data_IF_003244936167
#
_entry.id   IF_003244936167
#
_cell.length_a   1.000
_cell.length_b   1.000
_cell.length_c   1.000
_cell.angle_alpha   90.00
_cell.angle_beta   90.00
_cell.angle_gamma   90.00
#
_symmetry.space_group_name_H-M   'P 1'
#
loop_
_entity.id
_entity.type
_entity.pdbx_description
1 polymer ?
#
# COMPACT_ATOMS: atom_id res chain seq x y z
N UNK A 1 -22.24 5.85 -21.00
CA UNK A 1 -21.55 7.31 -20.30
C UNK A 1 -20.54 6.96 -19.61
N UNK A 2 -19.42 6.72 -19.96
CA UNK A 2 -18.17 6.48 -19.27
C UNK A 2 -17.69 6.66 -18.37
N UNK A 3 -17.67 6.26 -16.56
CA UNK A 3 -17.21 6.80 -15.51
C UNK A 3 -15.72 7.65 -15.50
N UNK A 4 -15.87 8.57 -14.42
CA UNK A 4 -14.71 9.08 -14.53
C UNK A 4 -13.60 8.02 -14.04
N UNK A 5 -12.38 7.97 -14.12
CA UNK A 5 -11.45 6.93 -13.59
C UNK A 5 -11.03 7.11 -12.51
N UNK A 6 -11.15 6.47 -11.26
CA UNK A 6 -10.43 7.21 -10.23
C UNK A 6 -8.62 6.76 -10.64
N UNK A 7 -8.03 8.07 -10.34
CA UNK A 7 -6.84 7.68 -11.37
C UNK A 7 -5.95 7.66 -9.53
N UNK A 8 -4.81 7.13 -8.91
CA UNK A 8 -4.32 6.77 -8.11
C UNK A 8 -3.22 8.63 -7.43
N UNK A 9 -2.93 9.28 -8.82
CA UNK A 9 -2.79 10.84 -8.15
C UNK A 9 -3.69 11.53 -7.73
N UNK A 10 -5.34 10.93 -7.90
CA UNK A 10 -5.72 12.13 -7.57
C UNK A 10 -6.36 11.91 -6.09
N UNK A 11 -5.69 10.71 -5.26
CA UNK A 11 -6.02 9.90 -3.87
C UNK A 11 -5.81 10.86 -3.28
N UNK A 12 -6.98 11.80 -2.20
CA UNK A 12 -6.87 12.25 -0.80
C UNK A 12 -6.19 11.96 -0.15
N UNK A 13 -4.31 12.56 0.30
CA UNK A 13 -3.81 11.84 1.44
C UNK A 13 -4.10 12.83 2.53
N UNK A 14 -3.91 12.34 3.52
CA UNK A 14 -3.75 13.07 5.43
C UNK A 14 -2.27 12.19 5.83
N UNK A 15 -2.06 12.72 6.84
CA UNK A 15 -0.93 12.22 7.78
C UNK A 15 -1.58 12.69 9.31
N UNK A 16 -1.82 11.48 10.03
CA UNK A 16 -2.19 11.46 11.37
C UNK A 16 -1.21 10.78 12.29
N UNK A 17 -2.08 10.33 13.85
CA UNK A 17 -1.47 9.39 14.99
C UNK A 17 -2.69 8.58 15.34
N UNK A 18 -2.60 7.90 16.13
CA UNK A 18 -2.83 6.72 16.43
C UNK A 18 -2.23 5.44 16.74
N UNK A 19 -3.18 4.29 17.35
CA UNK A 19 -2.60 3.24 17.97
C UNK A 19 -2.32 2.44 16.80
N UNK A 20 -0.99 1.76 16.66
CA UNK A 20 -0.61 0.86 15.98
C UNK A 20 -0.93 -0.80 17.04
N UNK A 21 -2.30 -1.69 16.16
CA UNK A 21 -2.51 -2.53 17.33
C UNK A 21 -2.15 -3.47 16.46
N UNK A 22 -1.35 -4.27 16.75
CA UNK A 22 -0.66 -5.85 16.27
C UNK A 22 -1.91 -6.87 15.95
N UNK A 23 -1.21 -6.89 14.77
CA UNK A 23 -2.79 -8.67 14.47
C UNK A 23 -2.10 -10.04 15.44
N UNK A 24 -3.00 -10.79 15.44
CA UNK A 24 -2.71 -11.72 16.67
C UNK A 24 -2.43 -13.11 15.98
N UNK A 25 -1.44 -13.72 16.19
CA UNK A 25 -0.60 -14.95 15.36
C UNK A 25 -2.18 -15.82 15.02
N UNK A 26 -3.23 -15.64 16.60
CA UNK A 26 -4.41 -17.06 16.42
C UNK A 26 -5.48 -16.61 15.56
N UNK A 27 -5.68 -15.31 15.15
CA UNK A 27 -6.86 -14.90 14.29
C UNK A 27 -6.67 -14.86 13.02
N UNK A 28 -4.80 -14.50 12.56
CA UNK A 28 -4.05 -14.32 11.18
C UNK A 28 -3.97 -15.73 10.37
N UNK A 29 -3.81 -15.33 9.21
CA UNK A 29 -3.12 -16.38 8.45
C UNK A 29 -1.70 -15.79 8.13
N UNK A 30 -0.81 -16.76 8.47
CA UNK A 30 0.75 -16.56 7.91
C UNK A 30 1.16 -17.16 6.85
N UNK A 31 1.44 -16.26 6.26
CA UNK A 31 2.25 -16.04 4.84
C UNK A 31 3.72 -16.57 4.88
N UNK A 32 4.09 -17.62 5.81
CA UNK A 32 5.69 -17.56 5.59
C UNK A 32 6.40 -17.82 4.44
N UNK A 33 6.29 -18.04 3.24
CA UNK A 33 6.81 -17.63 2.33
C UNK A 33 7.27 -16.48 1.95
N UNK A 34 6.75 -15.40 2.57
CA UNK A 34 6.99 -13.91 2.36
C UNK A 34 7.68 -13.74 3.81
N UNK A 35 8.22 -13.79 4.44
CA UNK A 35 9.32 -14.12 5.57
C UNK A 35 10.79 -14.64 4.96
N UNK A 36 11.20 -13.78 3.88
CA UNK A 36 12.34 -13.84 3.79
C UNK A 36 13.09 -12.78 2.79
N UNK A 37 14.09 -12.99 2.34
CA UNK A 37 14.42 -11.94 1.02
C UNK A 37 13.96 -12.11 -0.06
N UNK A 38 13.31 -11.73 -1.11
CA UNK A 38 12.72 -12.19 -2.52
C UNK A 38 11.61 -12.89 -2.19
N UNK A 39 10.78 -12.97 -0.83
CA UNK A 39 9.68 -13.81 -0.27
C UNK A 39 8.37 -13.36 -1.30
N UNK A 40 7.76 -14.10 -1.68
CA UNK A 40 6.43 -13.57 -2.19
C UNK A 40 5.05 -14.85 -2.00
N UNK A 41 3.97 -13.99 -1.55
CA UNK A 41 2.99 -14.99 -1.08
C UNK A 41 2.14 -15.33 -2.44
N UNK A 42 1.46 -16.77 -2.71
CA UNK A 42 0.27 -16.73 -3.48
C UNK A 42 -0.79 -16.27 -3.07
N UNK A 43 -1.74 -15.72 -4.30
CA UNK A 43 -2.79 -14.95 -4.04
C UNK A 43 -3.85 -15.41 -2.53
N UNK A 44 -3.64 -14.35 -2.32
CA UNK A 44 -5.29 -13.82 -0.89
C UNK A 44 -5.97 -13.12 -1.02
N UNK A 45 -7.41 -13.83 -0.54
CA UNK A 45 -8.44 -13.45 -0.69
C UNK A 45 -8.41 -11.83 0.12
N UNK A 46 -8.72 -10.53 -0.47
CA UNK A 46 -9.31 -9.37 0.15
C UNK A 46 -10.52 -9.72 1.11
N UNK A 47 -11.50 -10.52 1.01
CA UNK A 47 -12.49 -10.98 2.26
C UNK A 47 -13.66 -10.33 1.39
N UNK A 48 -13.97 -9.18 0.77
CA UNK A 48 -14.60 -8.03 -0.34
C UNK A 48 -13.93 -7.69 -1.08
N UNK A 49 -14.98 -7.18 -2.24
CA UNK A 49 -14.79 -6.13 -3.17
C UNK A 49 -14.17 -5.13 -3.56
N UNK A 50 -12.98 -4.90 -3.50
CA UNK A 50 -12.10 -3.45 -3.10
C UNK A 50 -12.01 -2.43 -4.25
N UNK A 51 -12.46 -1.70 -4.51
CA UNK A 51 -12.31 -0.85 -5.50
C UNK A 51 -11.11 0.44 -5.80
N UNK A 52 -10.50 -0.04 -6.46
CA UNK A 52 -8.95 0.98 -6.70
C UNK A 52 -8.93 1.33 -7.88
N UNK A 53 -8.80 2.47 -8.24
CA UNK A 53 -9.06 3.12 -9.37
C UNK A 53 -10.24 2.91 -10.77
N UNK A 54 -10.99 2.67 -9.96
CA UNK A 54 -11.98 2.50 -10.56
C UNK A 54 -12.34 0.94 -10.75
N UNK A 55 -11.50 -0.11 -10.42
CA UNK A 55 -11.18 -1.13 -11.07
C UNK A 55 -11.52 -2.06 -9.60
N UNK A 56 -12.41 -3.49 -9.95
CA UNK A 56 -13.17 -4.18 -8.54
C UNK A 56 -11.56 -5.46 -8.55
N UNK A 57 -10.97 -4.92 -7.61
CA UNK A 57 -10.00 -5.80 -6.74
C UNK A 57 -11.11 -7.36 -5.83
N UNK A 58 -10.57 -8.35 -5.83
CA UNK A 58 -10.92 -9.48 -4.87
C UNK A 58 -10.23 -10.26 -4.17
N UNK A 59 -8.67 -10.18 -4.32
CA UNK A 59 -7.04 -10.49 -4.18
C UNK A 59 -6.04 -10.05 -4.22
N UNK A 60 -4.70 -9.97 -3.71
CA UNK A 60 -3.67 -9.49 -3.40
C UNK A 60 -2.26 -10.64 -3.29
N UNK A 61 -1.25 -9.82 -3.59
CA UNK A 61 -0.56 -10.83 -3.23
C UNK A 61 0.84 -9.54 -2.30
N UNK A 62 1.59 -10.42 -1.72
CA UNK A 62 2.51 -9.87 -0.52
C UNK A 62 3.62 -10.45 -0.86
N UNK A 63 4.50 -8.94 -1.22
CA UNK A 63 5.84 -8.83 -1.53
C UNK A 63 6.60 -9.08 0.00
N UNK A 64 7.75 -9.41 -0.11
CA UNK A 64 8.63 -9.11 1.47
C UNK A 64 9.23 -8.15 1.15
N UNK A 65 9.46 -6.98 0.15
CA UNK A 65 9.79 -6.15 -0.13
C UNK A 65 8.99 -4.95 -0.04
N UNK A 66 7.79 -5.26 1.15
CA UNK A 66 7.36 -3.88 2.07
C UNK A 66 5.86 -3.68 0.81
N UNK A 67 5.56 -4.50 -0.28
CA UNK A 67 4.20 -3.80 -0.83
C UNK A 67 3.45 -4.81 -1.28
N UNK A 68 1.76 -4.68 -0.98
CA UNK A 68 1.00 -5.70 -1.55
C UNK A 68 1.01 -5.42 -3.35
N UNK A 69 0.45 -6.22 -3.99
CA UNK A 69 0.54 -6.29 -5.34
C UNK A 69 -1.08 -6.60 -5.72
N UNK A 70 -2.15 -5.80 -6.32
CA UNK A 70 -3.62 -6.48 -6.65
C UNK A 70 -3.95 -7.15 -7.63
N UNK A 71 -2.24 -7.30 -8.46
CA UNK A 71 -2.23 -8.75 -9.66
C UNK A 71 -2.24 -9.81 -8.56
N UNK A 72 -3.08 -10.74 -8.55
CA UNK A 72 -2.94 -11.97 -8.18
C UNK A 72 -2.04 -13.02 -9.37
N UNK A 73 -2.15 -12.87 -10.41
CA UNK A 73 -1.41 -13.50 -11.27
C UNK A 73 0.58 -12.98 -11.92
N UNK A 74 0.96 -12.30 -10.59
CA UNK A 74 2.26 -10.96 -10.65
C UNK A 74 2.97 -12.08 -9.83
N UNK A 75 4.16 -12.44 -10.24
CA UNK A 75 5.31 -13.45 -9.70
C UNK A 75 6.79 -12.70 -9.17
N UNK A 76 6.90 -10.95 -9.73
CA UNK A 76 8.06 -10.68 -9.19
C UNK A 76 7.85 -9.78 -7.89
N UNK A 77 8.92 -10.16 -7.15
CA UNK A 77 8.91 -9.62 -6.04
C UNK A 77 9.48 -8.09 -5.35
N UNK A 78 10.34 -7.41 -6.92
CA UNK A 78 10.58 -6.28 -7.45
C UNK A 78 11.42 -5.66 -5.81
N UNK A 79 12.81 -5.39 -6.48
CA UNK A 79 13.43 -4.57 -5.11
C UNK A 79 13.86 -3.46 -5.39
N UNK A 80 14.19 -3.16 -6.95
CA UNK A 80 13.79 -1.48 -7.36
C UNK A 80 12.81 -1.35 -7.41
N UNK A 81 12.58 -0.06 -6.12
CA UNK A 81 11.23 0.24 -5.86
C UNK A 81 10.95 1.99 -6.36
N UNK A 82 10.80 1.86 -7.44
CA UNK A 82 10.02 3.20 -8.27
C UNK A 82 8.67 2.70 -9.13
N UNK A 83 7.64 3.49 -8.14
CA UNK A 83 6.44 3.71 -8.76
C UNK A 83 6.32 4.20 -9.99
N UNK A 84 6.95 4.65 -10.44
CA UNK A 84 6.97 5.14 -12.44
C UNK A 84 7.37 4.28 -13.04
N UNK A 85 8.47 3.73 -12.91
CA UNK A 85 9.09 2.34 -13.62
C UNK A 85 9.14 0.99 -13.09
N UNK A 86 8.09 0.69 -12.18
CA UNK A 86 7.60 -1.03 -12.11
C UNK A 86 7.04 -1.25 -12.86
N UNK A 87 7.37 -2.87 -12.78
CA UNK A 87 6.95 -3.55 -14.06
C UNK A 87 5.42 -4.21 -13.87
N UNK A 88 4.69 -3.66 -14.94
CA UNK A 88 3.11 -4.49 -15.46
C UNK A 88 2.62 -5.51 -14.86
N UNK A 89 3.46 -6.77 -14.45
CA UNK A 89 2.96 -7.73 -13.73
C UNK A 89 2.27 -7.44 -12.44
N UNK A 90 3.76 -6.53 -11.25
CA UNK A 90 3.45 -6.83 -10.16
C UNK A 90 2.06 -5.21 -9.73
N UNK A 91 1.72 -4.57 -10.93
CA UNK A 91 0.60 -3.22 -11.23
C UNK A 91 -0.57 -4.14 -10.69
N UNK A 92 -1.41 -2.89 -9.98
CA UNK A 92 -1.26 -2.02 -9.48
C UNK A 92 -0.53 -2.12 -7.68
N UNK A 93 -0.24 -1.28 -7.57
CA UNK A 93 1.22 -1.58 -5.77
C UNK A 93 0.79 -0.71 -5.38
N UNK A 94 0.31 -1.17 -3.98
CA UNK A 94 0.26 -0.45 -2.43
C UNK A 94 1.25 -0.66 -1.77
N UNK A 95 1.90 0.20 -1.52
CA UNK A 95 3.75 0.02 -0.63
C UNK A 95 3.89 0.86 0.55
N UNK A 96 2.98 0.63 1.48
CA UNK A 96 3.46 0.95 3.05
C UNK A 96 5.12 1.56 3.08
N UNK A 97 5.91 0.40 2.39
CA UNK A 97 7.18 0.84 2.78
C UNK A 97 8.18 -0.50 1.75
N UNK A 98 8.15 0.62 0.37
CA UNK A 98 8.04 -0.84 -0.54
C UNK A 98 10.15 -0.09 -1.02
N UNK A 99 10.98 -1.33 -0.33
CA UNK A 99 12.42 -1.24 -0.25
C UNK A 99 12.90 -2.67 -0.70
N UNK A 100 14.17 -2.70 -0.70
CA UNK A 100 14.89 -4.28 -0.64
C UNK A 100 14.95 -4.86 0.47
N UNK A 101 13.24 -4.93 1.33
CA UNK A 101 13.43 -5.47 2.78
C UNK A 101 13.88 -6.79 2.71
N UNK A 102 13.86 -7.70 4.12
CA UNK A 102 13.81 -9.12 4.68
C UNK A 102 12.78 -9.11 5.87
N UNK A 103 12.54 -10.13 5.63
CA UNK A 103 11.59 -10.91 6.86
C UNK A 103 12.50 -11.85 7.52
N UNK A 104 13.77 -12.34 7.55
CA UNK A 104 14.54 -13.13 8.31
C UNK A 104 15.13 -12.29 10.05
N UNK A 105 14.36 -11.51 10.76
CA UNK A 105 15.39 -10.92 11.45
C UNK A 105 15.58 -11.92 12.29
N UNK A 106 16.74 -11.68 13.16
CA UNK A 106 17.55 -13.11 14.02
C UNK A 106 16.64 -13.50 15.09
N UNK A 107 16.32 -14.83 15.00
CA UNK A 107 15.27 -15.42 16.52
C UNK A 107 14.34 -15.76 15.65
N UNK A 108 14.10 -15.57 14.34
CA UNK A 108 13.20 -16.17 13.65
C UNK A 108 11.26 -14.89 14.37
N UNK A 109 11.60 -14.36 14.67
CA UNK A 109 10.72 -13.17 15.57
C UNK A 109 9.92 -11.90 14.32
N UNK A 110 10.12 -12.09 12.96
CA UNK A 110 9.22 -11.61 12.24
C UNK A 110 7.86 -12.72 11.99
N UNK A 111 7.11 -11.87 11.04
CA UNK A 111 5.86 -12.40 10.85
C UNK A 111 5.07 -11.68 9.66
N UNK A 112 4.73 -12.71 8.33
CA UNK A 112 4.40 -11.71 7.59
C UNK A 112 2.72 -12.48 8.01
N UNK A 113 1.62 -11.56 7.97
CA UNK A 113 0.39 -11.95 8.48
C UNK A 113 -1.02 -10.98 7.56
N UNK A 114 -2.05 -11.55 7.60
CA UNK A 114 -3.03 -10.89 7.12
C UNK A 114 -4.20 -11.20 7.95
N UNK A 115 -5.29 -10.57 8.45
CA UNK A 115 -6.46 -11.24 8.80
C UNK A 115 -7.65 -9.85 8.04
N UNK A 116 -8.86 -10.66 8.53
CA UNK A 116 -10.22 -9.88 7.89
C UNK A 116 -11.13 -9.68 9.01
N UNK A 117 -11.10 -8.54 9.53
CA UNK A 117 -12.04 -8.42 10.71
C UNK A 117 -13.11 -7.70 10.48
N UNK A 118 -14.68 -6.94 11.36
CA UNK A 118 -15.46 -7.08 11.01
C UNK A 118 -16.61 -7.52 10.62
N UNK A 119 -17.81 -7.11 10.19
CA UNK A 119 -18.78 -7.87 9.34
C UNK A 119 -19.27 -6.90 8.01
N UNK A 120 -19.70 -7.44 7.02
CA UNK A 120 -20.39 -6.58 6.15
C UNK A 120 -21.41 -6.10 6.59
N UNK A 121 -21.43 -4.88 5.80
CA UNK A 121 -20.46 -4.02 4.87
C UNK A 121 -19.52 -3.28 5.28
N UNK A 122 -18.99 -3.62 6.55
CA UNK A 122 -17.44 -2.74 7.37
C UNK A 122 -16.75 -3.88 7.75
N UNK A 123 -16.07 -3.97 6.90
CA UNK A 123 -15.33 -5.45 7.26
C UNK A 123 -13.70 -4.44 6.78
N UNK A 124 -13.02 -5.04 7.57
CA UNK A 124 -11.09 -4.23 6.96
C UNK A 124 -10.32 -5.51 6.69
N UNK A 125 -9.59 -5.41 5.93
CA UNK A 125 -8.85 -6.17 5.62
C UNK A 125 -7.31 -5.42 5.84
N UNK A 126 -6.40 -6.08 7.26
CA UNK A 126 -4.96 -5.81 7.36
C UNK A 126 -3.83 -6.97 7.17
N UNK A 127 -2.86 -6.42 6.36
CA UNK A 127 -1.48 -6.99 5.93
C UNK A 127 -0.45 -6.59 6.46
N UNK A 128 0.05 -7.13 7.54
CA UNK A 128 0.87 -7.10 8.29
C UNK A 128 2.63 -7.28 8.20
N UNK A 129 3.44 -6.71 7.78
CA UNK A 129 4.77 -7.00 8.11
C UNK A 129 5.50 -6.45 9.62
N UNK A 130 5.62 -7.63 10.32
CA UNK A 130 5.82 -7.48 11.79
C UNK A 130 7.45 -7.70 11.72
N UNK A 131 8.20 -7.13 12.74
CA UNK A 131 9.73 -7.32 13.09
C UNK A 131 10.27 -7.25 11.64
N UNK A 132 10.41 -6.70 11.09
CA UNK A 132 10.92 -6.62 9.40
C UNK A 132 12.26 -5.73 9.67
N UNK A 133 13.15 -6.39 8.86
CA UNK A 133 14.46 -5.67 8.41
C UNK A 133 14.27 -5.05 7.54
N UNK A 134 15.07 -3.51 7.45
CA UNK A 134 14.78 -2.61 6.86
C UNK A 134 16.62 -2.74 5.74
N UNK A 135 16.56 -3.26 4.82
CA UNK A 135 17.25 -3.81 3.59
C UNK A 135 18.01 -5.44 4.33
N UNK A 136 17.74 -6.02 3.22
CA UNK A 136 18.47 -7.21 3.22
C UNK A 136 19.87 -8.15 4.12
N UNK A 137 20.31 -6.79 4.15
CA UNK A 137 22.01 -7.11 5.26
C UNK A 137 21.71 -6.71 6.74
N UNK A 138 20.52 -6.45 6.81
CA UNK A 138 20.32 -6.17 8.06
C UNK A 138 19.77 -7.62 9.05
N UNK A 139 19.95 -7.83 10.17
CA UNK A 139 19.62 -8.66 11.11
C UNK A 139 18.75 -8.93 12.25
N UNK A 140 18.47 -7.32 12.49
CA UNK A 140 17.50 -7.13 13.59
C UNK A 140 16.31 -6.18 13.07
N UNK A 141 14.98 -6.21 13.63
CA UNK A 141 13.81 -6.07 13.82
C UNK A 141 14.09 -4.23 13.40
N UNK A 142 13.58 -3.58 12.38
CA UNK A 142 13.56 -2.66 12.47
C UNK A 142 12.71 -1.22 12.07
N UNK A 143 11.34 -1.97 11.68
CA UNK A 143 10.12 -1.44 11.55
C UNK A 143 9.32 -2.86 11.64
N UNK A 144 7.74 -2.36 11.77
CA UNK A 144 6.84 -3.09 11.79
C UNK A 144 5.43 -2.16 10.74
N UNK A 145 5.16 -2.88 9.99
CA UNK A 145 3.76 -1.74 9.17
C UNK A 145 2.89 -2.36 8.27
N UNK A 146 1.59 -1.83 8.50
CA UNK A 146 0.68 -2.55 7.98
C UNK A 146 0.01 -1.31 6.47
N UNK A 147 -0.40 -2.16 6.24
CA UNK A 147 -1.79 -2.35 5.35
C UNK A 147 -3.23 -2.31 5.40
N UNK A 148 -4.12 -1.61 5.80
CA UNK A 148 -5.49 -1.80 6.11
C UNK A 148 -6.50 -0.99 4.34
N UNK A 149 -6.86 -2.47 4.06
CA UNK A 149 -8.92 -1.71 3.03
C UNK A 149 -9.41 -1.67 3.62
N UNK A 150 -10.51 -0.75 3.45
CA UNK A 150 -11.93 -0.89 4.11
C UNK A 150 -12.76 -0.79 3.21
N UNK A 151 -13.37 -1.98 3.82
CA UNK A 151 -15.29 -1.90 2.46
C UNK A 151 -16.01 -1.31 2.61
N UNK A 152 -16.43 -0.90 1.37
CA UNK A 152 -17.56 0.41 0.93
C UNK A 152 -16.42 1.88 0.72
N UNK A 153 -15.95 2.17 1.83
CA UNK A 153 -15.23 3.35 1.40
C UNK A 153 -13.83 3.29 0.40
N UNK A 154 -13.35 2.03 0.20
CA UNK A 154 -12.37 1.91 -0.45
C UNK A 154 -10.74 2.79 -0.10
N UNK A 155 -11.04 3.33 1.10
CA UNK A 155 -9.33 3.75 1.82
C UNK A 155 -8.47 3.04 1.81
N UNK A 156 -7.35 3.25 1.52
CA UNK A 156 -6.26 2.60 2.26
C UNK A 156 -5.63 3.15 3.23
N UNK A 157 -4.79 2.93 4.51
CA UNK A 157 -4.03 3.21 4.91
C UNK A 157 -2.90 2.53 5.37
N UNK A 158 -2.12 2.82 5.77
CA UNK A 158 -0.33 2.37 6.28
C UNK A 158 -0.59 3.05 7.70
N UNK A 159 -0.72 1.72 8.97
CA UNK A 159 0.22 2.21 10.29
C UNK A 159 1.37 1.63 10.62
N UNK A 160 2.23 2.16 11.23
CA UNK A 160 3.62 2.12 11.63
C UNK A 160 3.83 1.79 12.95
N UNK A 161 4.86 0.97 13.25
CA UNK A 161 5.59 0.97 14.87
C UNK A 161 6.96 0.75 14.46
N UNK A 162 7.71 1.76 15.08
CA UNK A 162 9.14 1.73 15.05
C UNK A 162 9.66 0.61 15.87
N UNK A 163 10.71 -0.03 15.54
CA UNK A 163 10.91 -1.12 16.39
C UNK A 163 12.82 -0.53 16.53
N UNK A 164 13.24 -0.74 17.68
CA UNK A 164 14.61 -0.52 18.18
C UNK A 164 15.70 -0.61 17.32
N UNK A 165 15.55 -1.55 16.46
CA UNK A 165 17.11 -2.06 15.19
C UNK A 165 17.08 -0.30 14.74
N UNK A 166 18.12 0.09 14.07
CA UNK A 166 18.44 0.90 12.95
C UNK A 166 18.10 0.83 11.64
N UNK A 167 17.71 1.97 11.39
CA UNK A 167 17.82 2.18 9.43
C UNK A 167 19.00 1.31 8.71
N UNK A 168 19.12 0.36 8.03
CA UNK A 168 20.49 -0.21 7.43
C UNK A 168 20.40 0.19 6.04
N UNK A 169 21.08 1.12 5.23
CA UNK A 169 20.94 1.50 3.61
C UNK A 169 19.83 1.56 2.97
N UNK A 170 18.57 2.18 4.18
CA UNK A 170 16.83 2.31 3.59
C UNK A 170 17.26 3.32 2.33
N UNK A 171 16.21 2.68 1.67
CA UNK A 171 15.82 3.69 0.14
C UNK A 171 14.77 3.75 0.09
N UNK A 172 13.33 3.67 1.00
CA UNK A 172 12.01 3.40 0.50
C UNK A 172 11.41 4.38 0.07
N UNK A 173 10.22 3.33 -0.80
CA UNK A 173 9.01 4.25 -1.60
C UNK A 173 7.58 3.89 -0.54
N UNK A 174 6.71 4.77 -0.21
CA UNK A 174 5.94 4.95 0.68
C UNK A 174 5.09 4.99 -0.42
N UNK A 175 3.62 4.59 -1.17
CA UNK A 175 2.91 5.33 -1.64
C UNK A 175 1.85 4.26 -2.30
N UNK A 176 1.40 4.64 -3.31
CA UNK A 176 0.12 3.95 -4.31
C UNK A 176 0.67 4.16 -5.75
N UNK A 177 0.44 2.83 -6.70
CA UNK A 177 0.70 3.12 -8.13
C UNK A 177 -0.41 2.50 -8.39
N UNK A 178 -0.50 2.80 -9.53
CA UNK A 178 -1.55 2.43 -11.00
C UNK A 178 -1.40 1.03 -11.16
N UNK A 179 -2.39 0.43 -11.66
CA UNK A 179 -2.09 -0.32 -12.69
C UNK A 179 -1.76 -0.44 -13.76
N UNK A 180 -1.99 0.43 -14.80
CA UNK A 180 -1.42 0.83 -15.68
C UNK A 180 0.06 1.75 -16.07
N UNK A 181 0.88 1.87 -14.63
CA UNK A 181 2.23 2.37 -14.67
C UNK A 181 2.02 3.95 -14.90
N UNK A 182 0.95 4.83 -15.35
CA UNK A 182 1.36 6.34 -15.52
C UNK A 182 1.13 7.32 -14.58
N UNK A 183 0.43 6.72 -13.34
CA UNK A 183 0.06 7.14 -12.26
C UNK A 183 0.22 6.74 -11.05
N UNK A 184 0.71 7.73 -10.10
CA UNK A 184 1.24 6.83 -8.54
C UNK A 184 0.80 8.33 -7.36
N UNK A 185 1.01 8.27 -6.37
CA UNK A 185 1.08 8.91 -5.31
C UNK A 185 1.92 8.50 -4.36
N UNK A 186 2.78 9.16 -4.12
CA UNK A 186 3.90 8.64 -2.90
C UNK A 186 4.54 9.65 -2.00
N UNK A 187 4.92 9.32 -0.90
CA UNK A 187 5.39 10.10 0.26
C UNK A 187 6.56 10.73 -0.37
N UNK A 188 6.98 12.09 -0.02
CA UNK A 188 8.04 12.82 -0.63
C UNK A 188 8.71 12.72 1.03
N UNK A 189 8.61 13.33 1.98
CA UNK A 189 8.78 12.50 3.31
C UNK A 189 8.37 12.46 4.32
N UNK A 190 9.59 11.45 5.22
CA UNK A 190 8.70 10.99 6.48
C UNK A 190 8.46 11.89 7.44
N UNK A 191 9.13 13.04 7.56
CA UNK A 191 9.21 14.34 8.80
C UNK A 191 8.66 15.51 8.25
N UNK A 192 8.02 15.54 7.18
CA UNK A 192 7.23 16.01 6.41
C UNK A 192 6.09 16.13 5.48
N UNK A 193 4.98 15.06 6.17
CA UNK A 193 4.04 13.76 5.41
C UNK A 193 3.78 14.67 4.53
N UNK A 194 4.13 14.53 2.97
CA UNK A 194 3.39 15.19 2.00
C UNK A 194 3.69 14.73 0.56
N UNK A 195 2.70 14.18 -0.50
CA UNK A 195 2.96 13.44 -1.10
C UNK A 195 3.39 14.02 -2.76
N UNK A 196 3.63 13.31 -3.68
CA UNK A 196 3.84 13.87 -4.93
C UNK A 196 3.26 12.43 -6.23
N UNK A 197 2.73 13.34 -7.29
CA UNK A 197 2.10 12.45 -8.17
C UNK A 197 3.00 12.47 -9.58
N UNK A 198 4.31 13.29 -9.13
CA UNK A 198 5.09 14.05 -10.63
C UNK A 198 6.60 13.48 -10.45
N UNK A 199 6.57 13.17 -9.31
CA UNK A 199 8.17 12.81 -8.34
C UNK A 199 8.27 11.65 -8.18
N UNK A 200 8.31 10.58 -8.61
CA UNK A 200 8.78 9.22 -8.06
C UNK A 200 9.67 9.47 -6.64
N UNK A 201 9.63 9.70 -5.65
CA UNK A 201 10.63 9.43 -4.01
C UNK A 201 10.68 7.71 -4.24
N UNK A 202 12.27 7.66 -4.13
CA UNK A 202 12.58 6.22 -4.16
C UNK A 202 14.01 6.28 -3.38
N UNK A 203 14.31 7.08 -1.94
CA UNK A 203 15.15 7.20 -1.12
C UNK A 203 14.51 7.82 1.04
N UNK A 204 13.19 7.38 0.70
CA UNK A 204 13.20 7.27 1.97
C UNK A 204 13.96 6.73 3.46
N UNK A 205 14.53 6.84 3.86
CA UNK A 205 15.41 5.97 4.39
C UNK A 205 15.16 6.68 6.47
N UNK A 206 14.39 7.46 6.48
CA UNK A 206 13.83 7.57 7.92
C UNK A 206 12.61 6.93 8.20
N UNK A 207 12.20 6.28 9.40
CA UNK A 207 11.45 5.11 10.16
C UNK A 207 10.09 6.53 10.47
N UNK A 208 9.50 6.30 10.04
CA UNK A 208 7.48 6.60 10.45
C UNK A 208 7.26 6.41 12.09
N UNK A 209 7.40 7.52 12.83
CA UNK A 209 7.21 6.92 14.25
C UNK A 209 5.98 5.84 14.06
N UNK A 210 6.09 5.79 15.96
CA UNK A 210 5.47 4.66 16.30
C UNK A 210 3.67 5.16 16.30
N UNK A 211 2.90 4.94 15.71
CA UNK A 211 1.52 5.46 15.84
C UNK A 211 1.41 6.33 14.70
N UNK A 212 2.28 6.45 13.82
CA UNK A 212 2.03 7.36 12.31
C UNK A 212 1.01 6.81 11.45
N UNK A 213 0.20 7.19 10.92
CA UNK A 213 -0.69 6.81 9.92
C UNK A 213 -1.00 7.87 9.36
N UNK A 214 -0.66 7.07 7.62
CA UNK A 214 -1.02 7.69 6.32
C UNK A 214 -1.95 7.33 5.56
N UNK A 215 -2.78 7.99 5.57
CA UNK A 215 -4.27 8.14 4.61
C UNK A 215 -3.96 8.18 3.01
N UNK A 216 -5.03 7.25 2.30
CA UNK A 216 -4.71 7.33 1.03
C UNK A 216 -6.56 7.57 0.60
N UNK A 217 -7.43 8.21 0.85
CA UNK A 217 -8.61 8.40 -0.11
C UNK A 217 -9.21 8.65 -1.33
N UNK A 218 -10.17 7.59 -1.72
CA UNK A 218 -10.21 7.82 -3.15
C UNK A 218 -10.82 9.03 -3.27
N UNK A 219 -10.40 10.09 -4.45
CA UNK A 219 -11.34 10.89 -5.15
C UNK A 219 -13.04 11.06 -4.56
N UNK A 220 -13.68 12.09 -4.38
CA UNK A 220 -14.96 12.59 -4.19
C UNK A 220 -15.56 12.47 -5.35
N UNK A 221 -16.81 11.03 -5.62
CA UNK A 221 -17.25 11.07 -6.73
C UNK A 221 -18.16 12.16 -7.14
N UNK A 222 -17.75 12.91 -8.81
CA UNK A 222 -18.14 14.33 -9.25
C UNK A 222 -19.52 13.85 -9.11
N UNK A 223 -20.21 15.06 -8.07
CA UNK A 223 -21.78 14.42 -8.21
C UNK A 223 -22.49 15.60 -8.92
N UNK A 224 -21.91 16.43 -10.03
CA UNK A 224 -22.23 17.21 -11.16
C UNK A 224 -22.73 16.61 -11.87
N UNK A 225 -24.14 17.04 -12.13
CA UNK A 225 -25.10 16.58 -13.57
C UNK A 225 -24.01 17.44 -14.37
N UNK A 226 -23.63 16.37 -15.90
CA UNK A 226 -23.48 17.61 -16.82
C UNK A 226 -24.20 18.83 -17.15
N UNK A 227 -24.16 19.71 -17.12
CA UNK A 227 -24.56 21.12 -17.70
C UNK A 227 -25.09 21.00 -19.02
N UNK A 228 -25.98 20.99 -19.63
CA UNK A 228 -26.62 20.98 -21.04
C UNK A 228 -26.02 21.90 -21.29
N UNK A 229 -24.93 21.81 -22.62
CA UNK A 229 -24.67 22.50 -23.21
C UNK A 229 -25.50 23.60 -24.05
N UNK A 230 -25.74 24.63 -24.06
CA UNK A 230 -26.14 25.27 -24.55
C UNK A 230 -26.62 24.97 -26.28
N UNK A 231 -27.76 24.38 -26.72
CA UNK A 231 -27.24 24.80 -28.61
C UNK A 231 -27.82 26.34 -28.98
N UNK A 232 -26.50 26.42 -29.53
CA UNK A 232 -26.16 27.47 -30.06
C UNK A 232 -26.98 27.75 -31.62
N UNK A 233 -28.44 28.23 -31.18
CA UNK A 233 -29.07 28.09 -32.40
C UNK A 233 -28.55 28.57 -34.03
N UNK A 234 -28.11 27.42 -34.33
CA UNK A 234 -27.60 28.11 -36.14
C UNK A 234 -29.12 29.34 -36.34
N UNK A 235 -28.57 30.72 -36.28
CA UNK A 235 -29.66 31.79 -37.37
C UNK A 235 -28.81 31.63 -38.46
N UNK A 236 -29.85 31.26 -39.49
CA UNK A 236 -29.79 31.08 -41.16
C UNK A 236 -28.63 31.08 -41.84
#
# INVERSE_FOLDING_TARGET
MYGYSQSASNYVFSASTGTFTQVTDASATRLSAVEADGGLSAAQNIGFTFTYEGVNYTQFRMSSNGFISLNPTGTSTLTTNDLSTANASSRPIIAPLWDDLDGRATGGVSRALYEVTGTAPNRVLTVEWRNWEWNYTSSTPVISFQVKLYETTNIIEFHYRSETGSVSSGSATIGIGSATGTAYLNLTSVTTPAVSSTTSTTNINTKPSTGTIYTFSPPPICTGAPVAGNPQQLLY
#
